data_IF_611496447324
#
_entry.id   IF_611496447324
#
_cell.length_a   1.000
_cell.length_b   1.000
_cell.length_c   1.000
_cell.angle_alpha   90.00
_cell.angle_beta   90.00
_cell.angle_gamma   90.00
#
_symmetry.space_group_name_H-M   'P 1'
#
loop_
_entity.id
_entity.type
_entity.pdbx_description
1 polymer ?
#
# COMPACT_ATOMS: atom_id res chain seq x y z
N UNK A 1 -6.45 -5.88 -15.01
CA UNK A 1 -6.53 -7.77 -15.67
C UNK A 1 -4.93 -7.76 -15.41
N UNK A 2 -4.70 -9.41 -16.06
CA UNK A 2 -3.25 -9.93 -15.81
C UNK A 2 -3.15 -10.16 -16.77
N UNK A 3 -1.65 -10.47 -17.49
CA UNK A 3 -1.29 -10.82 -18.97
C UNK A 3 -0.86 -12.41 -18.39
N UNK A 4 -0.88 -13.20 -19.51
CA UNK A 4 -1.01 -14.62 -19.02
C UNK A 4 -0.88 -15.09 -20.51
N UNK A 5 0.50 -16.13 -20.00
CA UNK A 5 0.93 -16.79 -21.09
C UNK A 5 -0.40 -17.99 -21.75
N UNK A 6 -0.04 -19.04 -23.01
CA UNK A 6 -0.39 -20.03 -23.79
C UNK A 6 -1.31 -20.64 -22.78
N UNK A 7 -0.59 -21.53 -21.90
CA UNK A 7 -0.62 -22.21 -20.35
C UNK A 7 -1.32 -21.78 -19.64
N UNK A 8 -1.91 -20.70 -19.53
CA UNK A 8 -2.21 -19.80 -18.09
C UNK A 8 -1.20 -19.31 -17.04
N UNK A 9 0.08 -19.19 -17.42
CA UNK A 9 0.74 -18.93 -16.34
C UNK A 9 1.30 -17.35 -16.46
N UNK A 10 0.98 -16.62 -15.20
CA UNK A 10 0.87 -15.33 -14.88
C UNK A 10 2.46 -14.68 -15.68
N UNK A 11 2.54 -13.89 -16.60
CA UNK A 11 3.48 -12.90 -17.13
C UNK A 11 3.71 -11.75 -16.99
N UNK A 12 2.51 -11.27 -16.28
CA UNK A 12 2.19 -9.81 -15.53
C UNK A 12 1.28 -9.82 -14.94
N UNK A 13 1.33 -9.11 -13.95
CA UNK A 13 0.22 -8.86 -12.83
C UNK A 13 0.25 -7.69 -11.57
N UNK A 14 -0.61 -7.74 -11.22
CA UNK A 14 -0.77 -6.27 -10.35
C UNK A 14 -0.54 -6.82 -8.74
N UNK A 15 -0.07 -6.45 -8.09
CA UNK A 15 0.20 -6.86 -6.67
C UNK A 15 -0.48 -5.80 -5.96
N UNK A 16 -1.04 -5.81 -4.84
CA UNK A 16 -0.81 -4.39 -3.74
C UNK A 16 -0.18 -4.71 -2.98
N UNK A 17 0.97 -3.52 -2.67
CA UNK A 17 1.57 -3.45 -1.58
C UNK A 17 1.04 -1.84 -0.29
N UNK A 18 1.65 -1.91 0.57
CA UNK A 18 1.12 -0.87 1.54
C UNK A 18 1.75 0.06 2.18
N UNK A 19 1.55 0.99 2.23
CA UNK A 19 2.24 1.99 2.77
C UNK A 19 1.91 2.28 4.14
N UNK A 20 2.81 2.23 5.17
CA UNK A 20 2.44 2.41 6.58
C UNK A 20 2.49 4.01 7.58
N UNK A 21 1.48 4.31 7.22
CA UNK A 21 1.32 5.76 8.48
C UNK A 21 0.72 5.39 9.72
N UNK A 22 1.02 6.30 10.18
CA UNK A 22 0.91 6.97 11.81
C UNK A 22 0.54 7.95 12.15
N UNK A 23 -1.21 7.81 12.89
CA UNK A 23 -1.56 8.98 13.43
C UNK A 23 -1.29 9.29 14.90
N UNK A 24 -0.39 9.28 15.44
CA UNK A 24 0.25 9.31 16.89
C UNK A 24 -0.88 10.27 17.86
N UNK A 25 -1.80 11.27 17.12
CA UNK A 25 -3.12 12.37 17.78
C UNK A 25 -4.14 11.05 18.58
N UNK A 26 -4.12 10.06 17.61
CA UNK A 26 -5.30 9.07 17.91
C UNK A 26 -5.25 7.78 18.94
N UNK A 27 -4.02 8.07 19.40
CA UNK A 27 -3.67 7.06 20.54
C UNK A 27 -3.49 8.02 21.57
N UNK A 28 -4.19 7.54 22.75
CA UNK A 28 -4.40 8.08 24.30
C UNK A 28 -2.90 8.38 24.62
N UNK A 29 -2.61 9.33 25.30
CA UNK A 29 -1.40 9.79 26.06
C UNK A 29 -0.36 8.88 26.62
N UNK A 30 -1.63 7.72 27.38
CA UNK A 30 -1.08 7.20 28.52
C UNK A 30 -0.63 5.35 27.98
N UNK A 31 -1.28 5.43 26.60
CA UNK A 31 -1.16 4.03 26.05
C UNK A 31 0.37 4.67 25.27
N UNK A 32 0.24 5.96 24.48
CA UNK A 32 1.41 5.54 23.68
C UNK A 32 2.82 6.02 24.29
N UNK A 33 2.65 6.51 25.75
CA UNK A 33 3.70 6.15 26.85
C UNK A 33 4.40 5.18 27.61
N UNK A 34 3.32 3.87 27.48
CA UNK A 34 3.47 3.00 28.19
C UNK A 34 3.94 1.64 26.95
N UNK A 35 3.51 2.26 25.92
CA UNK A 35 3.89 0.82 24.64
C UNK A 35 5.01 1.60 23.31
N UNK A 36 5.50 2.95 23.43
CA UNK A 36 6.60 3.39 22.24
C UNK A 36 7.49 2.89 22.58
N UNK A 37 8.27 2.61 23.73
CA UNK A 37 9.53 1.49 23.67
C UNK A 37 9.78 0.32 22.84
N UNK A 38 8.12 -0.56 23.14
CA UNK A 38 7.81 -1.84 22.42
C UNK A 38 7.91 -1.52 20.98
N UNK A 39 6.82 -0.78 20.74
CA UNK A 39 6.87 -0.21 19.43
C UNK A 39 7.74 0.21 18.45
N UNK A 40 8.48 1.00 18.88
CA UNK A 40 9.82 0.97 18.37
C UNK A 40 10.70 0.31 18.15
N UNK A 41 10.92 -0.96 18.81
CA UNK A 41 11.84 -1.98 18.80
C UNK A 41 11.39 -2.68 18.02
N UNK A 42 9.70 -3.11 18.17
CA UNK A 42 8.94 -4.17 16.47
C UNK A 42 9.37 -3.40 15.29
N UNK A 43 9.45 -1.98 15.10
CA UNK A 43 9.11 -1.67 13.55
C UNK A 43 11.19 -1.56 13.58
N UNK A 44 12.27 -1.36 14.59
CA UNK A 44 13.75 -1.41 14.41
C UNK A 44 13.69 -2.93 13.55
N UNK A 45 13.47 -3.99 14.24
CA UNK A 45 13.84 -5.25 14.24
C UNK A 45 13.12 -5.54 12.82
N UNK A 46 11.83 -4.77 12.40
CA UNK A 46 10.83 -5.49 11.19
C UNK A 46 11.41 -4.80 9.64
N UNK A 47 11.99 -3.32 9.97
CA UNK A 47 12.18 -2.75 8.88
C UNK A 47 14.17 -2.89 8.87
N UNK A 48 14.69 -3.40 9.89
CA UNK A 48 15.96 -3.32 9.65
C UNK A 48 17.24 -1.96 9.28
N UNK A 49 16.76 -0.23 9.53
CA UNK A 49 16.90 0.38 8.67
C UNK A 49 17.24 1.72 9.30
N UNK A 50 17.02 1.02 11.08
CA UNK A 50 16.87 2.68 11.66
C UNK A 50 17.20 1.68 13.21
N UNK A 51 17.64 2.13 14.17
CA UNK A 51 17.93 2.29 15.47
C UNK A 51 16.72 2.09 16.21
N UNK A 52 16.49 1.61 17.36
CA UNK A 52 14.83 1.74 18.48
C UNK A 52 14.82 2.99 18.49
N UNK A 53 15.50 3.83 19.20
CA UNK A 53 15.93 5.44 19.23
C UNK A 53 15.51 6.20 18.07
N UNK A 54 15.97 5.51 17.12
CA UNK A 54 15.41 6.40 15.51
C UNK A 54 14.10 6.29 15.64
N UNK A 55 13.26 4.88 15.58
CA UNK A 55 11.94 5.19 15.40
C UNK A 55 10.81 5.42 16.78
N UNK A 56 11.67 6.21 17.87
CA UNK A 56 11.36 6.19 19.12
C UNK A 56 11.18 7.76 18.74
N UNK A 57 11.92 8.89 18.61
CA UNK A 57 12.36 9.94 18.45
C UNK A 57 11.48 10.33 17.36
N UNK A 58 11.39 9.42 16.35
CA UNK A 58 10.14 9.68 15.07
C UNK A 58 9.02 9.89 15.70
N UNK A 59 8.58 8.90 16.14
CA UNK A 59 7.45 8.83 16.48
C UNK A 59 6.99 10.04 17.80
N UNK A 60 7.84 10.09 18.47
CA UNK A 60 7.85 11.12 19.93
C UNK A 60 7.47 12.60 19.33
N UNK A 61 8.89 13.05 17.90
CA UNK A 61 8.32 14.65 17.44
C UNK A 61 7.36 14.53 16.98
N UNK A 62 6.97 13.70 16.07
CA UNK A 62 5.41 13.63 15.40
C UNK A 62 4.34 13.94 15.90
N UNK A 63 4.01 13.45 17.31
CA UNK A 63 3.30 13.68 18.39
C UNK A 63 3.69 15.30 19.27
N UNK A 64 4.92 15.19 19.40
CA UNK A 64 5.00 16.65 20.65
C UNK A 64 4.88 17.90 19.08
N UNK A 65 4.90 17.73 18.14
CA UNK A 65 5.18 19.02 17.12
C UNK A 65 4.23 19.89 17.62
N UNK A 66 4.53 21.52 17.74
CA UNK A 66 3.47 22.05 17.79
C UNK A 66 2.63 22.16 16.56
N UNK A 67 2.20 21.42 15.29
CA UNK A 67 1.63 21.06 14.60
C UNK A 67 1.74 19.38 14.57
N UNK A 68 1.48 18.93 14.78
CA UNK A 68 1.33 17.14 15.04
C UNK A 68 1.20 16.57 13.49
N UNK A 69 1.95 15.74 13.17
CA UNK A 69 2.35 14.72 11.52
C UNK A 69 1.01 13.73 11.73
N UNK A 70 -0.39 13.95 11.78
CA UNK A 70 -1.42 13.39 11.81
C UNK A 70 -1.05 12.36 10.86
N UNK A 71 -0.33 12.13 9.65
CA UNK A 71 0.28 11.33 8.23
C UNK A 71 1.37 10.85 8.37
N UNK A 72 1.95 10.31 9.72
CA UNK A 72 3.41 10.63 9.91
C UNK A 72 3.88 8.52 8.75
N UNK A 73 4.43 9.03 7.91
CA UNK A 73 5.65 7.97 7.29
C UNK A 73 6.45 7.12 8.19
N UNK A 74 5.82 6.26 8.49
CA UNK A 74 6.89 5.05 9.09
C UNK A 74 7.79 4.33 8.73
N UNK A 75 7.73 3.94 7.27
CA UNK A 75 8.67 3.69 6.08
C UNK A 75 8.40 4.26 5.11
N UNK A 76 9.51 4.37 4.08
CA UNK A 76 9.57 4.86 2.84
C UNK A 76 9.20 3.37 1.88
N UNK A 77 9.70 2.03 2.62
CA UNK A 77 9.36 0.63 2.39
C UNK A 77 8.16 0.42 2.38
N UNK A 78 7.13 -0.21 0.90
CA UNK A 78 6.19 -0.06 0.79
C UNK A 78 6.24 -2.04 1.43
N UNK A 79 5.25 -2.26 2.06
CA UNK A 79 5.17 -3.58 2.45
C UNK A 79 4.25 -4.69 1.95
N UNK A 80 4.36 -5.85 1.51
CA UNK A 80 2.98 -6.83 0.90
C UNK A 80 2.42 -7.13 2.38
N UNK A 81 0.92 -8.08 1.89
CA UNK A 81 -0.47 -8.64 2.59
C UNK A 81 0.25 -9.19 3.97
N UNK A 82 1.30 -10.21 3.78
CA UNK A 82 2.02 -11.13 4.60
C UNK A 82 2.57 -10.59 6.00
N UNK A 83 3.27 -9.56 5.59
CA UNK A 83 4.29 -8.50 6.25
C UNK A 83 3.03 -6.86 6.86
N UNK A 84 1.87 -7.08 6.33
CA UNK A 84 0.92 -6.00 7.14
C UNK A 84 0.22 -6.71 8.15
N UNK A 85 0.22 -7.94 8.25
CA UNK A 85 -0.68 -8.67 8.60
C UNK A 85 -0.07 -8.97 10.30
N UNK A 86 1.24 -8.88 10.34
CA UNK A 86 2.23 -8.51 11.23
C UNK A 86 2.53 -7.47 11.92
N UNK A 87 2.93 -6.14 10.88
CA UNK A 87 2.52 -4.82 11.28
C UNK A 87 1.32 -4.50 12.38
N UNK A 88 0.26 -5.14 12.13
CA UNK A 88 -0.88 -5.09 12.70
C UNK A 88 -0.98 -5.61 14.00
N UNK A 89 -0.48 -6.62 14.10
CA UNK A 89 0.18 -7.15 15.61
C UNK A 89 0.59 -6.06 16.35
N UNK A 90 1.56 -5.25 16.14
CA UNK A 90 2.43 -4.62 16.89
C UNK A 90 1.78 -3.67 18.63
N UNK A 91 2.56 -3.49 19.09
CA UNK A 91 1.80 -2.61 20.38
C UNK A 91 1.72 -1.40 19.06
N UNK A 92 0.81 -0.44 20.22
CA UNK A 92 -0.50 0.39 19.94
C UNK A 92 -1.37 0.04 18.10
N UNK A 93 -0.83 -0.09 17.07
CA UNK A 93 -0.85 -0.70 15.93
C UNK A 93 -2.30 -2.08 16.17
N UNK A 94 -2.30 -3.21 16.96
CA UNK A 94 -2.87 -3.69 17.01
C UNK A 94 -4.24 -2.93 17.44
N UNK A 95 -4.45 -2.01 17.95
CA UNK A 95 -6.14 -1.00 18.52
C UNK A 95 -6.56 -0.91 17.50
N UNK A 96 -5.85 -1.08 16.25
CA UNK A 96 -6.12 -0.25 14.93
C UNK A 96 -6.46 1.06 14.68
N UNK A 97 -7.19 1.36 13.59
CA UNK A 97 -7.22 2.78 13.02
C UNK A 97 -7.43 3.83 14.13
N UNK A 98 -8.24 4.07 14.99
CA UNK A 98 -9.27 4.84 15.87
C UNK A 98 -8.52 4.93 17.04
N UNK A 99 -8.05 3.84 17.31
CA UNK A 99 -7.51 3.87 18.65
C UNK A 99 -5.69 3.66 18.87
N UNK A 100 -5.39 3.15 18.14
CA UNK A 100 -3.81 2.46 17.49
C UNK A 100 -3.26 3.26 16.56
N UNK A 101 -3.91 4.64 15.68
CA UNK A 101 -4.01 5.33 14.76
C UNK A 101 -2.72 4.89 13.40
N UNK A 102 -2.88 3.80 13.37
CA UNK A 102 -1.97 2.88 11.97
C UNK A 102 -3.31 3.32 10.65
N UNK A 103 -2.66 3.48 10.01
CA UNK A 103 -3.26 4.02 8.76
C UNK A 103 -2.23 3.60 7.49
N UNK A 104 -3.13 2.76 6.55
CA UNK A 104 -2.59 1.58 5.62
C UNK A 104 -2.98 2.81 4.21
N UNK A 105 -2.12 2.88 3.46
CA UNK A 105 -2.58 3.26 2.19
C UNK A 105 -2.25 2.12 1.12
N UNK A 106 -2.77 1.94 0.47
CA UNK A 106 -2.64 0.62 -0.60
C UNK A 106 -2.36 1.15 -2.30
N UNK A 107 -1.67 0.66 -2.62
CA UNK A 107 -0.60 0.60 -4.07
C UNK A 107 -0.31 -0.44 -4.23
N UNK A 108 -0.80 -0.39 -5.79
CA UNK A 108 -0.66 -1.44 -6.81
C UNK A 108 0.80 -1.36 -7.47
N UNK A 109 1.48 -2.47 -6.82
CA UNK A 109 2.55 -2.78 -8.30
C UNK A 109 2.57 -3.90 -9.34
N UNK A 110 3.04 -3.19 -10.54
CA UNK A 110 3.11 -4.22 -11.85
C UNK A 110 4.44 -5.44 -11.75
N UNK A 111 3.82 -6.61 -11.11
CA UNK A 111 5.02 -7.97 -11.02
C UNK A 111 4.86 -8.54 -12.36
N UNK A 112 6.15 -8.40 -12.76
CA UNK A 112 6.58 -9.74 -14.16
C UNK A 112 7.16 -10.95 -13.44
N UNK A 113 6.35 -12.25 -13.13
CA UNK A 113 7.50 -13.25 -12.05
C UNK A 113 8.28 -13.39 -13.02
N UNK A 114 8.53 -14.01 -14.33
CA UNK A 114 9.56 -14.36 -15.35
C UNK A 114 10.26 -13.22 -15.31
N UNK A 115 11.36 -12.75 -14.88
CA UNK A 115 11.95 -11.72 -15.16
C UNK A 115 12.97 -11.24 -16.32
N UNK A 116 13.51 -12.40 -17.05
CA UNK A 116 13.77 -11.79 -18.35
C UNK A 116 13.16 -12.22 -19.94
N UNK A 117 11.46 -13.52 -19.33
CA UNK A 117 10.68 -13.58 -20.34
C UNK A 117 10.17 -12.51 -20.92
N UNK A 118 10.21 -12.54 -22.43
CA UNK A 118 9.75 -11.42 -23.19
C UNK A 118 9.27 -10.09 -22.97
N UNK A 119 10.47 -9.54 -22.05
CA UNK A 119 10.60 -8.02 -21.81
C UNK A 119 9.72 -6.92 -22.52
N UNK A 120 10.09 -7.20 -23.32
CA UNK A 120 10.01 -5.94 -24.43
C UNK A 120 8.82 -6.47 -25.18
N UNK A 121 8.38 -7.65 -25.21
CA UNK A 121 6.97 -7.78 -26.00
C UNK A 121 5.56 -7.28 -25.09
N UNK A 122 5.54 -8.12 -23.43
CA UNK A 122 5.07 -7.87 -22.66
C UNK A 122 5.15 -6.12 -21.94
N UNK A 123 6.48 -5.53 -21.86
CA UNK A 123 6.05 -3.96 -21.92
C UNK A 123 6.45 -3.42 -20.32
N UNK A 124 6.50 -2.21 -20.28
CA UNK A 124 6.13 -1.63 -19.01
C UNK A 124 5.20 -0.43 -18.66
N UNK A 125 4.91 -0.38 -17.36
CA UNK A 125 4.03 0.65 -16.88
C UNK A 125 4.93 1.98 -16.73
N UNK A 126 4.76 3.13 -16.98
CA UNK A 126 5.47 3.96 -16.72
C UNK A 126 4.17 5.05 -15.45
N UNK A 127 5.01 5.26 -14.38
CA UNK A 127 3.98 6.06 -12.92
C UNK A 127 4.48 8.05 -13.74
N UNK A 128 3.36 8.36 -14.10
CA UNK A 128 3.20 9.88 -14.17
C UNK A 128 3.84 10.42 -13.08
N UNK A 129 3.82 11.93 -13.04
CA UNK A 129 4.55 12.86 -11.68
C UNK A 129 2.89 13.00 -11.06
N UNK A 130 1.75 13.14 -11.70
CA UNK A 130 0.07 12.39 -10.82
C UNK A 130 -0.05 11.03 -10.32
N UNK A 131 1.07 10.46 -10.06
CA UNK A 131 0.92 8.65 -9.99
C UNK A 131 -0.16 8.11 -10.97
N UNK A 132 -0.37 8.57 -12.20
CA UNK A 132 -1.21 7.61 -12.91
C UNK A 132 -0.09 6.47 -13.84
N UNK A 133 -0.89 5.66 -13.71
CA UNK A 133 0.07 4.58 -14.29
C UNK A 133 -0.47 4.12 -15.86
N UNK A 134 0.52 4.26 -16.61
CA UNK A 134 0.27 4.10 -18.42
C UNK A 134 1.23 2.81 -19.15
N UNK A 135 0.38 2.02 -19.58
CA UNK A 135 1.52 1.37 -20.48
C UNK A 135 2.02 2.25 -21.50
N UNK A 136 3.43 1.90 -21.47
CA UNK A 136 4.07 2.50 -22.35
C UNK A 136 5.17 1.98 -23.28
N UNK A 137 4.90 0.83 -23.19
CA UNK A 137 5.77 -0.65 -24.56
C UNK A 137 4.70 -1.94 -24.39
N UNK A 138 4.57 -2.61 -25.76
CA UNK A 138 4.30 -3.24 -25.98
C UNK A 138 2.95 -3.99 -25.40
N UNK A 139 2.76 -4.81 -24.84
CA UNK A 139 1.44 -5.39 -24.39
C UNK A 139 0.20 -4.73 -23.37
N UNK A 140 1.28 -3.97 -22.63
CA UNK A 140 1.15 -3.04 -21.54
C UNK A 140 0.33 -2.11 -22.12
N UNK A 141 0.98 -1.39 -23.46
CA UNK A 141 0.67 -0.37 -24.28
C UNK A 141 -0.62 -0.69 -24.89
N UNK A 142 -0.45 -1.89 -26.20
CA UNK A 142 -1.54 -1.95 -27.25
C UNK A 142 -2.76 -2.33 -26.21
N UNK A 143 -2.79 -3.09 -24.89
CA UNK A 143 -4.08 -3.54 -24.09
C UNK A 143 -4.72 -2.56 -22.91
N UNK A 144 -4.05 -0.93 -23.05
CA UNK A 144 -3.99 -0.45 -21.73
C UNK A 144 -5.64 -0.51 -21.29
N UNK A 145 -5.88 -0.22 -22.23
CA UNK A 145 -8.28 -0.04 -21.84
C UNK A 145 -8.73 -1.19 -20.87
N UNK A 146 -8.02 -2.37 -22.06
CA UNK A 146 -8.60 -3.62 -21.03
C UNK A 146 -8.07 -4.46 -20.04
N UNK A 147 -6.75 -3.75 -19.69
CA UNK A 147 -6.43 -4.38 -18.34
C UNK A 147 -6.42 -3.70 -17.40
N UNK A 148 -6.46 -1.92 -17.77
CA UNK A 148 -7.39 -1.09 -16.69
C UNK A 148 -8.31 -1.54 -16.18
N UNK A 149 -9.01 -1.74 -14.95
CA UNK A 149 -10.29 -2.05 -14.72
C UNK A 149 -10.94 -0.04 -14.25
N UNK A 150 -11.89 0.05 -14.15
CA UNK A 150 -12.52 1.16 -13.46
C UNK A 150 -12.30 1.40 -12.10
N UNK A 151 -12.04 2.82 -12.26
CA UNK A 151 -11.91 3.17 -10.35
C UNK A 151 -12.91 3.46 -9.89
N UNK A 152 -13.59 2.72 -8.76
CA UNK A 152 -14.61 2.90 -7.85
C UNK A 152 -14.89 4.28 -7.41
N UNK A 153 -16.38 4.87 -7.29
CA UNK A 153 -16.24 6.50 -6.95
C UNK A 153 -17.16 6.26 -5.28
N UNK A 154 -16.79 7.22 -4.44
CA UNK A 154 -17.57 6.81 -3.25
C UNK A 154 -17.49 7.82 -2.48
N UNK A 155 -18.86 8.37 -2.08
CA UNK A 155 -19.08 9.65 -1.36
C UNK A 155 -18.46 9.40 -0.19
N UNK A 156 -18.14 10.59 0.74
CA UNK A 156 -17.78 10.51 2.16
C UNK A 156 -18.93 11.08 2.49
N UNK A 157 -19.35 10.42 3.65
CA UNK A 157 -20.76 10.99 4.51
C UNK A 157 -20.76 10.54 5.86
N UNK A 158 -20.81 11.81 6.95
CA UNK A 158 -20.99 11.61 8.06
C UNK A 158 -22.28 11.06 8.88
N UNK A 159 -21.91 10.18 9.13
CA UNK A 159 -22.55 9.26 10.13
C UNK A 159 -22.32 8.85 11.20
N UNK A 160 -24.00 9.16 12.51
CA UNK A 160 -23.46 8.99 13.74
C UNK A 160 -22.37 9.24 14.13
N UNK A 161 -21.47 10.59 13.82
CA UNK A 161 -20.35 11.08 14.17
C UNK A 161 -18.89 10.55 13.70
N UNK A 162 -19.15 9.70 12.43
CA UNK A 162 -17.69 8.81 12.09
C UNK A 162 -18.16 9.50 10.42
N UNK A 163 -17.12 9.85 9.49
CA UNK A 163 -16.88 10.32 8.12
C UNK A 163 -16.88 8.43 7.54
N UNK A 164 -17.71 7.97 6.63
CA UNK A 164 -17.58 6.30 6.10
C UNK A 164 -18.06 7.13 4.64
N UNK A 165 -17.07 6.17 4.15
CA UNK A 165 -17.02 6.33 2.75
C UNK A 165 -17.94 5.20 2.06
N UNK A 166 -19.27 5.88 1.14
CA UNK A 166 -20.32 5.07 1.06
C UNK A 166 -19.98 4.73 -0.46
N UNK A 167 -19.92 4.12 -0.98
CA UNK A 167 -19.54 3.40 -2.94
C UNK A 167 -20.43 3.81 -3.36
N UNK A 168 -20.54 4.66 -4.27
CA UNK A 168 -21.37 5.20 -5.32
C UNK A 168 -21.22 4.09 -6.34
N UNK A 169 -20.40 3.78 -6.78
CA UNK A 169 -19.87 3.15 -7.46
C UNK A 169 -18.44 1.98 -7.34
N UNK A 170 -18.90 0.81 -7.33
CA UNK A 170 -17.90 -0.15 -7.48
C UNK A 170 -16.66 -0.19 -8.44
N UNK A 171 -15.92 -0.46 -7.92
CA UNK A 171 -14.31 -0.65 -8.83
C UNK A 171 -15.01 -1.79 -9.92
N UNK A 172 -14.27 -1.60 -10.89
CA UNK A 172 -14.58 -2.65 -11.83
C UNK A 172 -13.46 -3.27 -12.46
N UNK A 173 -12.46 -4.75 -12.15
CA UNK A 173 -11.69 -5.24 -12.62
C UNK A 173 -11.20 -4.79 -14.27
N UNK A 174 -9.93 -4.86 -14.61
CA UNK A 174 -9.75 -5.06 -15.96
C UNK A 174 -10.04 -6.36 -16.20
N UNK A 175 -9.80 -6.75 -17.47
CA UNK A 175 -9.98 -8.10 -18.57
C UNK A 175 -8.48 -8.50 -18.79
N UNK A 176 -8.55 -9.83 -18.01
CA UNK A 176 -7.17 -10.75 -18.65
C UNK A 176 -6.73 -10.97 -19.62
N UNK A 177 -5.60 -11.07 -20.61
CA UNK A 177 -4.92 -10.77 -21.47
C UNK A 177 -4.45 -12.52 -21.61
N UNK A 178 -5.02 -13.29 -22.22
CA UNK A 178 -4.11 -14.53 -22.63
C UNK A 178 -3.24 -14.22 -24.19
N UNK A 179 -1.79 -14.12 -24.14
CA UNK A 179 -0.82 -14.32 -25.38
C UNK A 179 -0.84 -15.76 -25.93
N UNK A 180 -0.15 -15.73 -26.99
CA UNK A 180 0.92 -17.12 -27.39
C UNK A 180 1.86 -17.31 -26.78
N UNK A 181 2.74 -16.80 -25.68
CA UNK A 181 3.96 -16.96 -25.45
C UNK A 181 4.09 -18.05 -24.64
N UNK A 182 5.16 -19.20 -25.17
CA UNK A 182 5.09 -20.14 -24.20
C UNK A 182 6.11 -20.16 -23.67
N UNK A 183 6.44 -20.65 -22.14
CA UNK A 183 7.06 -20.25 -21.04
C UNK A 183 7.63 -21.59 -20.33
#
# INVERSE_FOLDING_TARGET
GDICADDGRILATSVPFYEIRFDPIAVKKEIFQANIDSLAYCLSKFFKDGSKSFYKDKLTRARSAKHPNRHLLINKRRVNHTELKIIRQFPIFRLGKNKGGLKVEVFNKRLQPHVNLAVRTIGYLNESASGIREGRVGLEAAFENELKGEEGQGIKRMMSGTWMVLPEREPIDGHDIVTTIDV
#
